data_IF_609604359955
#
_entry.id   IF_609604359955
#
_cell.length_a   1.000
_cell.length_b   1.000
_cell.length_c   1.000
_cell.angle_alpha   90.00
_cell.angle_beta   90.00
_cell.angle_gamma   90.00
#
_symmetry.space_group_name_H-M   'P 1'
#
loop_
_entity.id
_entity.type
_entity.pdbx_description
1 polymer ?
#
# COMPACT_ATOMS: atom_id res chain seq x y z
N UNK A 1 19.64 -9.59 7.69
CA UNK A 1 19.82 -8.37 9.01
C UNK A 1 18.98 -8.45 9.88
N UNK A 2 19.29 -8.17 11.52
CA UNK A 2 18.31 -7.75 12.30
C UNK A 2 17.33 -7.12 12.23
N UNK A 3 16.23 -7.10 13.05
CA UNK A 3 15.41 -6.14 13.23
C UNK A 3 16.13 -4.90 13.70
N UNK A 4 16.96 -4.24 14.66
CA UNK A 4 17.67 -2.86 14.72
C UNK A 4 18.81 -2.68 13.58
N UNK A 5 19.26 -3.45 12.97
CA UNK A 5 19.82 -3.18 11.44
C UNK A 5 18.49 -2.12 10.93
N UNK A 6 17.26 -3.07 10.61
CA UNK A 6 16.93 -2.43 9.63
C UNK A 6 15.79 -1.49 9.94
N UNK A 7 15.85 -1.46 11.09
CA UNK A 7 15.06 0.09 11.63
C UNK A 7 16.09 0.69 11.69
N UNK A 8 17.29 1.06 12.39
CA UNK A 8 18.18 1.86 11.99
C UNK A 8 18.41 2.51 10.71
N UNK A 9 18.72 1.40 9.58
CA UNK A 9 18.46 1.91 8.30
C UNK A 9 17.70 2.83 7.51
N UNK A 10 15.94 2.33 8.01
CA UNK A 10 14.93 3.23 7.86
C UNK A 10 14.90 4.59 8.29
N UNK A 11 15.63 4.42 9.67
CA UNK A 11 15.56 5.81 10.34
C UNK A 11 16.86 6.56 9.90
N UNK A 12 17.72 6.41 9.66
CA UNK A 12 19.22 6.73 8.58
C UNK A 12 18.45 7.23 7.21
N UNK A 13 17.76 6.51 6.28
CA UNK A 13 17.28 6.66 5.20
C UNK A 13 15.93 8.32 5.44
N UNK A 14 15.32 7.74 6.27
CA UNK A 14 14.14 8.90 6.61
C UNK A 14 14.93 10.50 6.44
N UNK A 15 16.04 10.65 7.86
CA UNK A 15 16.74 11.46 7.87
C UNK A 15 17.48 12.16 6.69
N UNK A 16 17.77 11.19 5.69
CA UNK A 16 18.63 11.51 3.85
C UNK A 16 17.40 12.45 3.23
N UNK A 17 15.99 12.31 3.62
CA UNK A 17 14.93 12.41 2.81
C UNK A 17 14.95 11.46 1.57
N UNK A 18 15.19 10.14 1.75
CA UNK A 18 15.07 8.94 0.87
C UNK A 18 14.39 8.34 1.33
N UNK A 19 13.44 8.07 2.10
CA UNK A 19 12.51 7.12 2.32
C UNK A 19 11.11 7.89 1.56
N UNK A 20 10.75 6.32 0.95
CA UNK A 20 9.25 6.68 0.65
C UNK A 20 8.14 5.48 1.14
N UNK A 21 7.39 6.19 1.95
CA UNK A 21 6.39 4.81 2.61
C UNK A 21 5.19 4.52 1.41
N UNK A 22 5.13 3.66 1.18
CA UNK A 22 3.87 2.91 0.54
C UNK A 22 3.10 2.14 1.22
N UNK A 23 1.09 2.98 1.31
CA UNK A 23 0.36 2.54 2.03
C UNK A 23 -0.60 1.66 1.82
N UNK A 24 -0.64 0.74 1.78
CA UNK A 24 -2.28 -0.39 1.97
C UNK A 24 -3.21 -0.40 2.51
N UNK A 25 -4.22 -0.86 2.25
CA UNK A 25 -5.57 -0.84 3.22
C UNK A 25 -5.70 -1.44 4.51
N UNK A 26 -4.60 -2.33 5.00
CA UNK A 26 -4.28 -2.85 6.50
C UNK A 26 -4.27 -1.91 6.93
N UNK A 27 -4.14 -0.12 6.99
CA UNK A 27 -3.64 1.04 7.38
C UNK A 27 -5.11 2.01 7.74
N UNK A 28 -6.03 1.87 7.00
CA UNK A 28 -7.14 2.05 6.64
C UNK A 28 -8.05 1.52 7.28
N UNK A 29 -7.97 -0.22 7.72
CA UNK A 29 -8.62 -1.05 8.27
C UNK A 29 -8.79 -0.17 9.61
N UNK A 30 -7.80 -0.03 10.17
CA UNK A 30 -7.91 1.03 11.61
C UNK A 30 -8.54 1.81 11.60
N UNK A 31 -9.23 2.36 10.73
CA UNK A 31 -10.68 3.33 10.65
C UNK A 31 -11.71 2.68 10.48
N UNK A 32 -11.90 1.76 10.50
CA UNK A 32 -13.08 0.56 10.21
C UNK A 32 -13.41 0.28 8.26
N UNK A 33 -12.50 0.69 7.65
CA UNK A 33 -12.64 0.25 6.65
C UNK A 33 -12.46 -1.09 5.78
N UNK A 34 -12.79 -1.06 4.71
CA UNK A 34 -13.35 -2.94 4.64
C UNK A 34 -11.82 -2.90 3.72
N UNK A 35 -11.53 -4.36 3.97
CA UNK A 35 -10.11 -4.77 3.25
C UNK A 35 -10.93 -4.89 1.59
N UNK A 36 -9.36 -4.83 0.97
CA UNK A 36 -9.94 -5.20 -0.96
C UNK A 36 -10.19 -6.09 -1.05
N UNK A 37 -10.06 -7.66 -0.14
CA UNK A 37 -10.54 -8.96 -0.27
C UNK A 37 -11.99 -8.80 -0.23
N UNK A 38 -12.56 -7.88 1.09
CA UNK A 38 -14.01 -7.54 1.81
C UNK A 38 -14.80 -6.96 0.39
N UNK A 39 -13.71 -6.25 0.00
CA UNK A 39 -14.79 -5.38 -0.95
C UNK A 39 -15.08 -6.18 -2.16
N UNK A 40 -13.86 -6.69 -2.57
CA UNK A 40 -14.25 -7.87 -3.96
C UNK A 40 -15.05 -9.00 -3.26
N UNK A 41 -15.40 -9.64 -2.22
CA UNK A 41 -16.32 -10.29 -1.77
C UNK A 41 -17.62 -9.77 -1.90
N UNK A 42 -17.96 -8.61 -1.60
CA UNK A 42 -19.37 -7.54 -1.83
C UNK A 42 -19.66 -7.64 -3.23
N UNK A 43 -18.74 -7.25 -4.49
CA UNK A 43 -19.17 -7.32 -5.54
C UNK A 43 -19.48 -9.20 -6.28
N UNK A 44 -18.55 -10.13 -5.52
CA UNK A 44 -18.77 -11.68 -5.69
C UNK A 44 -20.11 -12.06 -5.23
N UNK A 45 -20.30 -11.34 -3.81
CA UNK A 45 -22.10 -11.41 -3.50
C UNK A 45 -22.80 -11.28 -4.23
N UNK A 46 -23.01 -9.63 -5.01
CA UNK A 46 -23.95 -9.81 -6.21
C UNK A 46 -23.92 -10.35 -7.21
N UNK A 47 -22.88 -10.91 -7.58
CA UNK A 47 -23.65 -12.30 -8.86
C UNK A 47 -23.57 -13.53 -8.65
N UNK A 48 -23.78 -13.81 -7.44
CA UNK A 48 -23.72 -15.11 -6.98
C UNK A 48 -22.49 -15.78 -7.00
N UNK A 49 -20.84 -15.19 -7.04
CA UNK A 49 -19.76 -16.03 -7.37
C UNK A 49 -19.29 -16.27 -6.33
N UNK A 50 -19.43 -18.19 -6.34
CA UNK A 50 -18.50 -18.82 -5.25
C UNK A 50 -17.48 -18.95 -5.00
N UNK A 51 -16.58 -17.80 -4.19
CA UNK A 51 -14.89 -18.01 -3.79
C UNK A 51 -14.75 -18.94 -3.03
N UNK A 52 -15.08 -19.96 -2.72
CA UNK A 52 -14.96 -20.89 -1.76
C UNK A 52 -14.61 -20.67 -0.63
N UNK A 53 -14.76 -19.20 0.09
CA UNK A 53 -14.29 -18.91 1.36
C UNK A 53 -12.67 -18.14 1.21
N UNK A 54 -12.12 -18.44 -0.31
CA UNK A 54 -10.48 -17.50 -0.69
C UNK A 54 -10.48 -16.89 -1.72
N UNK A 55 -10.11 -15.86 -1.94
CA UNK A 55 -10.11 -15.47 -3.21
C UNK A 55 -8.85 -15.59 -3.76
N UNK A 56 -8.36 -16.32 -5.07
CA UNK A 56 -7.00 -16.14 -5.88
C UNK A 56 -7.02 -15.04 -6.07
N UNK A 57 -5.45 -15.15 -6.35
CA UNK A 57 -4.73 -13.43 -6.93
C UNK A 57 -5.93 -12.42 -8.27
N UNK A 58 -5.95 -13.59 -9.04
CA UNK A 58 -6.70 -13.08 -10.34
C UNK A 58 -8.01 -12.57 -9.63
N UNK A 59 -8.52 -13.10 -9.21
CA UNK A 59 -9.95 -13.03 -9.08
C UNK A 59 -10.10 -11.64 -7.64
N UNK A 60 -9.38 -10.99 -7.64
CA UNK A 60 -9.44 -9.39 -7.18
C UNK A 60 -9.58 -8.21 -7.96
N UNK A 61 -9.67 -8.65 -9.09
CA UNK A 61 -9.55 -7.66 -9.82
C UNK A 61 -10.85 -7.92 -11.38
N UNK A 62 -10.66 -9.35 -11.82
CA UNK A 62 -11.78 -10.47 -12.48
C UNK A 62 -13.34 -9.95 -11.53
N UNK A 63 -13.58 -10.48 -10.74
CA UNK A 63 -14.98 -10.71 -10.15
C UNK A 63 -15.44 -8.96 -10.38
N UNK A 64 -14.79 -7.74 -9.79
CA UNK A 64 -15.19 -6.44 -10.43
C UNK A 64 -15.58 -6.11 -11.56
N UNK A 65 -14.50 -6.73 -12.58
CA UNK A 65 -15.22 -6.74 -13.84
C UNK A 65 -16.16 -7.61 -14.53
N UNK A 66 -16.33 -8.37 -13.96
CA UNK A 66 -17.61 -9.58 -14.01
C UNK A 66 -18.80 -8.66 -13.33
N UNK A 67 -18.97 -8.11 -12.59
CA UNK A 67 -20.00 -7.37 -11.87
C UNK A 67 -20.08 -5.84 -13.16
N UNK A 68 -19.05 -5.22 -13.39
CA UNK A 68 -19.51 -4.05 -14.03
C UNK A 68 -19.57 -4.66 -15.49
N UNK A 69 -19.42 -5.89 -16.48
CA UNK A 69 -20.20 -6.41 -17.30
C UNK A 69 -21.43 -6.63 -17.34
N UNK A 70 -22.09 -7.19 -16.21
CA UNK A 70 -23.33 -7.06 -15.52
C UNK A 70 -24.12 -6.00 -15.55
N UNK A 71 -23.18 -4.99 -15.38
CA UNK A 71 -23.99 -3.86 -15.11
C UNK A 71 -24.84 -2.99 -15.96
N UNK A 72 -26.54 -3.39 -16.15
CA UNK A 72 -27.12 -2.63 -17.32
C UNK A 72 -27.63 -0.92 -16.79
N UNK A 73 -26.93 -0.77 -15.78
CA UNK A 73 -27.26 0.94 -14.86
C UNK A 73 -26.59 1.66 -16.04
N UNK A 74 -27.02 2.81 -16.21
CA UNK A 74 -27.04 4.10 -17.20
C UNK A 74 -25.30 4.38 -16.44
N UNK A 75 -24.55 4.26 -17.13
CA UNK A 75 -23.13 4.88 -16.83
C UNK A 75 -22.42 3.88 -15.91
N UNK A 76 -22.50 2.57 -15.87
CA UNK A 76 -22.48 2.22 -14.63
C UNK A 76 -22.59 2.15 -13.57
N UNK A 77 -24.05 3.00 -12.89
CA UNK A 77 -24.02 3.67 -11.72
C UNK A 77 -24.38 2.95 -10.18
N UNK A 78 -24.32 1.30 -11.36
CA UNK A 78 -24.88 0.36 -9.57
C UNK A 78 -23.54 -0.12 -9.41
N UNK A 79 -22.37 -0.39 -10.00
CA UNK A 79 -21.20 -1.00 -9.72
C UNK A 79 -20.09 0.53 -8.76
N UNK A 80 -20.25 1.44 -9.24
CA UNK A 80 -19.62 2.78 -8.61
C UNK A 80 -20.35 2.95 -6.95
N UNK A 81 -21.96 3.04 -7.43
CA UNK A 81 -22.41 3.11 -6.44
C UNK A 81 -22.15 1.82 -5.31
N UNK A 82 -21.74 0.81 -5.38
CA UNK A 82 -21.36 0.06 -4.98
C UNK A 82 -20.13 0.29 -3.76
N UNK A 83 -18.97 0.71 -4.63
CA UNK A 83 -17.82 0.75 -4.42
C UNK A 83 -18.16 2.12 -3.31
N UNK A 84 -18.62 2.81 -3.66
CA UNK A 84 -19.02 4.28 -2.29
C UNK A 84 -19.85 3.61 -1.52
N UNK A 85 -20.68 2.89 -1.14
CA UNK A 85 -21.46 2.45 -0.36
C UNK A 85 -20.77 1.92 0.69
N UNK A 86 -19.54 1.40 0.67
CA UNK A 86 -18.35 0.32 1.17
C UNK A 86 -17.54 1.64 1.93
N UNK A 87 -17.27 2.68 1.70
CA UNK A 87 -16.72 3.88 2.03
C UNK A 87 -17.39 5.02 3.00
N UNK A 88 -17.31 5.31 4.07
CA UNK A 88 -18.33 5.97 4.80
C UNK A 88 -17.98 7.51 4.50
N UNK A 89 -18.74 8.65 4.28
CA UNK A 89 -18.26 9.98 4.11
C UNK A 89 -17.73 10.45 5.64
N UNK A 90 -18.05 9.73 6.21
CA UNK A 90 -17.65 10.30 7.61
C UNK A 90 -16.67 10.18 8.58
N UNK A 91 -15.73 9.57 7.44
CA UNK A 91 -14.57 8.31 8.64
C UNK A 91 -13.44 9.22 8.12
N UNK A 92 -13.01 9.16 9.88
CA UNK A 92 -11.84 9.82 10.34
C UNK A 92 -10.51 9.00 10.00
N UNK A 93 -9.59 9.89 9.83
CA UNK A 93 -8.12 9.50 9.88
C UNK A 93 -7.43 8.60 11.33
N UNK A 94 -7.06 7.97 11.02
CA UNK A 94 -6.25 7.09 12.43
C UNK A 94 -5.33 7.50 13.29
N UNK A 95 -4.54 7.07 14.14
CA UNK A 95 -3.21 7.52 14.68
C UNK A 95 -2.01 7.02 13.92
N UNK A 96 -2.20 5.90 12.89
CA UNK A 96 -1.46 5.23 11.77
C UNK A 96 -1.05 6.04 10.28
N UNK A 97 -2.55 6.68 10.72
CA UNK A 97 -1.98 7.50 9.00
C UNK A 97 -1.32 8.98 9.78
N UNK A 98 -1.78 9.73 11.15
CA UNK A 98 -1.27 10.53 11.55
C UNK A 98 0.63 10.65 11.94
N UNK A 99 0.94 8.88 12.37
CA UNK A 99 1.86 8.98 12.13
C UNK A 99 3.26 9.27 11.05
N UNK A 100 2.51 8.27 10.06
CA UNK A 100 3.25 8.04 9.02
C UNK A 100 3.17 9.45 8.54
N UNK A 101 2.60 10.38 8.07
CA UNK A 101 2.71 11.68 7.90
C UNK A 101 3.62 12.42 9.01
N UNK A 102 3.72 12.26 9.87
CA UNK A 102 4.51 13.00 10.72
C UNK A 102 5.78 12.48 11.31
N UNK A 103 5.96 11.20 10.53
CA UNK A 103 7.87 11.06 9.74
C UNK A 103 8.34 11.66 8.85
N UNK A 104 7.73 12.38 8.40
CA UNK A 104 7.72 13.50 6.91
C UNK A 104 8.78 12.40 5.97
N UNK A 105 8.01 11.44 5.77
CA UNK A 105 9.00 10.91 4.73
C UNK A 105 9.02 11.24 3.53
N UNK A 106 9.92 11.47 2.15
CA UNK A 106 9.99 12.23 0.93
C UNK A 106 8.42 12.18 0.39
N UNK A 107 8.10 11.43 0.12
CA UNK A 107 7.01 10.79 -0.58
C UNK A 107 6.08 9.55 0.30
N UNK A 108 4.68 9.80 0.32
CA UNK A 108 4.01 8.77 0.59
C UNK A 108 3.46 8.25 -0.64
N UNK A 109 3.18 6.84 -1.00
CA UNK A 109 2.49 6.41 -1.81
C UNK A 109 1.44 5.55 -1.85
N UNK A 110 0.39 5.60 -2.28
CA UNK A 110 -0.88 4.51 -1.66
C UNK A 110 -1.89 3.62 -2.56
N UNK A 111 -2.29 2.84 -2.88
CA UNK A 111 -3.28 2.54 -3.59
C UNK A 111 -4.95 2.33 -2.81
N UNK A 112 -4.52 2.85 -1.84
CA UNK A 112 -6.08 3.21 -1.09
C UNK A 112 -6.62 4.60 -1.95
N UNK A 113 -8.11 4.21 -1.98
CA UNK A 113 -8.59 5.42 -2.61
C UNK A 113 -9.85 6.46 -1.86
N UNK A 114 -9.90 5.88 -0.23
CA UNK A 114 -9.85 6.69 0.55
C UNK A 114 -9.75 7.95 0.91
N UNK A 115 -10.06 8.93 1.57
CA UNK A 115 -9.34 9.95 2.00
C UNK A 115 -8.81 10.36 2.96
N UNK A 116 -8.53 9.08 4.16
CA UNK A 116 -7.79 8.94 5.46
C UNK A 116 -6.76 10.21 5.40
N UNK A 117 -5.36 9.05 4.39
CA UNK A 117 -4.19 10.22 4.37
C UNK A 117 -4.12 11.53 4.10
N UNK A 118 -5.43 11.89 2.99
CA UNK A 118 -5.69 13.27 2.53
C UNK A 118 -5.78 14.09 3.94
N UNK A 119 -6.34 14.14 4.66
CA UNK A 119 -7.41 14.56 5.82
C UNK A 119 -6.18 15.18 6.65
N UNK A 120 -4.92 14.37 6.95
CA UNK A 120 -3.36 14.28 7.64
C UNK A 120 -1.92 14.60 7.01
N UNK A 121 -2.61 14.64 5.74
CA UNK A 121 -1.51 14.95 4.88
C UNK A 121 -0.58 16.63 4.68
N UNK A 122 -0.84 16.69 5.97
CA UNK A 122 -0.20 18.48 5.75
C UNK A 122 1.65 18.30 5.39
N UNK A 123 1.80 19.49 4.11
CA UNK A 123 3.08 19.52 3.30
C UNK A 123 2.98 18.69 2.35
N UNK A 124 1.91 17.93 2.50
CA UNK A 124 2.01 16.97 0.68
C UNK A 124 1.08 17.81 0.00
N UNK A 125 1.33 17.65 -1.49
CA UNK A 125 0.82 17.79 -2.42
C UNK A 125 -0.13 16.38 -2.73
N UNK A 126 -1.21 16.35 -3.16
CA UNK A 126 -1.66 14.93 -3.32
C UNK A 126 -1.68 15.00 -5.08
N UNK A 127 -1.69 13.81 -5.38
CA UNK A 127 -1.35 13.43 -6.68
C UNK A 127 -2.34 12.61 -7.19
N UNK A 128 -3.75 12.77 -7.84
CA UNK A 128 -4.13 11.47 -8.09
C UNK A 128 -4.43 11.06 -9.59
N UNK A 129 -4.13 12.00 -10.59
CA UNK A 129 -4.19 12.10 -11.75
C UNK A 129 -2.40 12.62 -12.46
N UNK A 130 -2.22 12.21 -13.73
CA UNK A 130 -1.01 12.33 -14.27
C UNK A 130 -1.12 13.95 -14.40
N UNK A 131 -2.09 14.73 -14.71
CA UNK A 131 -1.98 16.07 -14.77
C UNK A 131 -1.36 16.70 -13.04
N UNK A 132 -2.01 16.33 -12.40
CA UNK A 132 -1.20 16.91 -10.97
C UNK A 132 0.01 17.18 -10.92
N UNK A 133 0.97 15.90 -11.66
CA UNK A 133 2.32 16.10 -11.53
C UNK A 133 2.53 17.15 -12.06
N UNK A 134 2.25 17.47 -13.26
CA UNK A 134 2.78 18.56 -14.41
C UNK A 134 2.02 19.97 -13.47
N UNK A 135 1.42 19.69 -13.24
CA UNK A 135 0.89 20.91 -12.20
C UNK A 135 1.89 21.38 -10.66
N UNK A 136 2.00 20.10 -10.37
CA UNK A 136 2.69 20.12 -8.79
C UNK A 136 4.28 20.81 -9.34
N UNK A 137 4.61 21.81 -8.12
CA UNK A 137 5.54 22.09 -7.99
C UNK A 137 6.18 21.56 -6.23
N UNK A 138 5.50 20.14 -5.58
CA UNK A 138 5.66 20.48 -4.35
C UNK A 138 7.26 19.54 -3.97
N UNK A 139 7.79 19.79 -3.34
CA UNK A 139 8.76 18.77 -2.63
C UNK A 139 8.33 17.45 -2.05
N UNK A 140 7.01 17.47 -1.49
CA UNK A 140 6.66 15.84 -1.26
C UNK A 140 5.32 16.05 -2.09
N UNK A 141 4.88 14.47 -2.16
CA UNK A 141 3.57 13.71 -3.16
C UNK A 141 3.08 13.06 -2.06
N UNK A 142 1.80 13.12 -1.85
CA UNK A 142 1.09 11.63 -1.43
C UNK A 142 0.59 11.46 -2.93
N UNK A 143 1.12 10.32 -3.40
CA UNK A 143 0.32 9.74 -4.64
C UNK A 143 -0.67 8.66 -4.49
N UNK A 144 -2.08 9.07 -5.04
CA UNK A 144 -2.70 8.05 -4.94
C UNK A 144 -3.22 7.12 -6.24
N UNK A 145 -2.34 6.21 -6.12
CA UNK A 145 -2.05 5.20 -7.45
C UNK A 145 -3.33 4.88 -8.81
N UNK A 146 -4.24 4.31 -7.33
CA UNK A 146 -5.50 3.85 -7.78
C UNK A 146 -6.87 4.62 -7.65
N UNK A 147 -6.45 6.50 -7.64
CA UNK A 147 -7.50 7.39 -7.79
C UNK A 147 -8.36 7.79 -6.54
N UNK A 148 -9.23 7.75 -6.05
CA UNK A 148 -9.77 8.63 -4.81
C UNK A 148 -11.18 8.82 -5.20
N UNK A 149 -12.26 8.19 -3.96
CA UNK A 149 -13.40 8.01 -4.21
C UNK A 149 -14.03 9.04 -4.45
N UNK A 150 -13.77 10.31 -4.00
CA UNK A 150 -14.93 11.51 -4.59
C UNK A 150 -14.77 11.55 -6.32
N UNK A 151 -14.06 10.69 -7.18
CA UNK A 151 -14.21 10.40 -8.97
C UNK A 151 -14.08 8.91 -8.96
N UNK A 152 -15.30 8.02 -8.53
CA UNK A 152 -15.37 6.45 -8.63
C UNK A 152 -15.31 6.10 -9.79
N UNK A 153 -15.59 7.05 -11.10
CA UNK A 153 -15.31 6.86 -12.03
C UNK A 153 -14.00 6.46 -13.13
N UNK A 154 -12.85 7.69 -12.09
CA UNK A 154 -11.59 7.17 -12.67
C UNK A 154 -10.82 6.27 -11.75
N UNK A 155 -11.22 5.42 -10.59
CA UNK A 155 -10.96 4.59 -10.04
C UNK A 155 -9.83 3.26 -10.50
N UNK A 156 -8.68 3.02 -10.22
CA UNK A 156 -8.71 1.41 -10.89
C UNK A 156 -8.78 0.48 -9.39
N UNK A 157 -9.82 -0.21 -9.96
CA UNK A 157 -10.52 -1.27 -9.37
C UNK A 157 -10.59 -2.66 -10.06
N UNK A 158 -11.26 -2.50 -11.35
CA UNK A 158 -11.27 -3.89 -12.20
C UNK A 158 -10.32 -4.13 -13.43
N UNK A 159 -10.05 -5.45 -13.70
CA UNK A 159 -8.98 -6.09 -14.80
C UNK A 159 -8.71 -4.77 -15.96
N UNK A 160 -9.66 -4.51 -16.36
CA UNK A 160 -9.24 -3.22 -17.29
C UNK A 160 -8.76 -2.10 -17.04
N UNK A 161 -8.51 -1.80 -15.69
CA UNK A 161 -8.29 -0.54 -15.71
C UNK A 161 -6.68 -0.63 -14.97
N UNK A 162 -6.15 -2.26 -14.54
CA UNK A 162 -5.01 -2.83 -14.37
C UNK A 162 -4.36 -2.84 -15.66
N UNK A 163 -5.15 -2.98 -16.79
CA UNK A 163 -4.86 -3.67 -17.79
C UNK A 163 -4.21 -2.35 -18.91
N UNK A 164 -4.60 -1.24 -18.67
CA UNK A 164 -4.69 0.02 -18.68
C UNK A 164 -3.85 1.37 -18.19
N UNK A 165 -3.73 0.41 -17.03
CA UNK A 165 -2.85 1.39 -16.53
C UNK A 165 -1.49 2.20 -17.09
N UNK A 166 -0.62 1.14 -17.12
CA UNK A 166 0.52 2.06 -18.15
C UNK A 166 0.50 3.39 -19.03
N UNK A 167 -1.31 3.21 -20.11
CA UNK A 167 -1.64 3.71 -20.75
C UNK A 167 -2.50 4.90 -20.48
N UNK A 168 -3.20 4.77 -19.07
CA UNK A 168 -3.84 5.89 -18.26
C UNK A 168 -2.95 6.90 -17.35
N UNK A 169 -1.78 6.15 -16.99
CA UNK A 169 -1.41 6.75 -15.89
C UNK A 169 0.38 6.89 -16.17
N UNK A 170 0.74 7.59 -17.31
CA UNK A 170 1.66 7.02 -17.90
C UNK A 170 3.15 7.99 -17.06
N UNK A 171 2.60 9.33 -16.37
CA UNK A 171 3.18 9.96 -15.75
C UNK A 171 3.56 9.61 -14.39
N UNK A 172 2.95 9.09 -13.71
CA UNK A 172 2.56 8.36 -12.04
C UNK A 172 3.66 7.15 -12.39
N UNK A 173 3.41 6.65 -13.10
CA UNK A 173 4.00 4.97 -13.21
C UNK A 173 5.43 5.02 -13.32
N UNK A 174 5.81 6.25 -14.24
CA UNK A 174 7.38 6.75 -14.78
C UNK A 174 7.92 7.44 -13.39
N UNK A 175 7.52 8.45 -12.83
CA UNK A 175 7.75 8.69 -11.32
C UNK A 175 7.89 7.83 -10.69
N UNK A 176 7.27 7.06 -10.42
CA UNK A 176 7.11 5.94 -9.34
C UNK A 176 8.47 5.30 -9.59
N UNK A 177 8.97 4.59 -10.75
CA UNK A 177 9.80 4.03 -11.66
C UNK A 177 11.07 4.68 -10.91
N UNK A 178 11.12 5.88 -11.22
CA UNK A 178 12.14 6.70 -10.95
C UNK A 178 12.49 7.00 -9.58
N UNK A 179 11.36 6.81 -8.73
CA UNK A 179 12.17 6.96 -7.40
C UNK A 179 12.67 5.23 -6.56
N UNK A 180 12.41 4.08 -7.80
CA UNK A 180 13.51 3.22 -7.18
C UNK A 180 14.59 3.04 -7.47
N UNK A 181 15.21 4.46 -8.38
CA UNK A 181 16.46 4.60 -8.46
C UNK A 181 17.51 4.90 -7.36
N UNK A 182 17.29 6.37 -6.22
CA UNK A 182 17.89 6.48 -5.74
C UNK A 182 16.99 6.86 -4.23
N UNK A 183 15.86 6.20 -3.88
CA UNK A 183 14.85 6.13 -2.95
C UNK A 183 14.64 4.89 -2.39
N UNK A 184 14.28 4.50 -0.52
CA UNK A 184 14.13 3.05 -0.15
C UNK A 184 12.66 3.14 0.36
N UNK A 185 11.96 1.78 -0.16
CA UNK A 185 10.31 1.92 -0.03
C UNK A 185 10.39 1.11 1.42
N UNK A 186 9.33 1.30 1.83
CA UNK A 186 8.58 0.60 2.94
C UNK A 186 7.53 0.45 3.12
N UNK A 187 6.86 -0.71 2.88
CA UNK A 187 5.59 -1.13 2.32
C UNK A 187 4.74 -1.41 3.44
N UNK A 188 3.50 -1.06 3.98
CA UNK A 188 3.20 -1.22 5.53
C UNK A 188 1.28 -0.91 5.24
N UNK A 189 0.77 -2.41 5.68
CA UNK A 189 -0.65 -2.71 5.24
C UNK A 189 -0.88 -2.92 4.08
N UNK A 190 -0.06 -3.83 3.85
CA UNK A 190 -0.23 -4.90 2.26
C UNK A 190 0.16 -6.61 2.86
N UNK A 191 -0.36 -7.54 2.24
CA UNK A 191 0.09 -8.58 2.54
C UNK A 191 1.16 -9.29 1.46
N UNK A 192 1.83 -10.37 1.64
CA UNK A 192 2.42 -10.96 0.50
C UNK A 192 1.67 -11.52 -0.98
N UNK A 193 0.42 -11.52 -0.76
CA UNK A 193 -0.15 -11.88 -1.53
C UNK A 193 -0.76 -10.45 -2.62
N UNK A 194 -0.42 -9.84 -2.37
CA UNK A 194 -0.70 -8.56 -3.05
C UNK A 194 -0.97 -8.50 -4.33
N UNK A 195 -1.70 -7.98 -4.89
CA UNK A 195 -0.98 -8.13 -6.57
C UNK A 195 -0.19 -6.86 -6.70
N UNK A 196 -0.76 -5.13 -6.21
CA UNK A 196 0.51 -4.33 -6.54
C UNK A 196 1.39 -4.39 -6.03
N UNK A 197 2.00 -5.43 -4.66
CA UNK A 197 3.50 -5.31 -3.90
C UNK A 197 4.27 -6.27 -4.50
N UNK A 198 3.01 -7.23 -5.59
CA UNK A 198 3.83 -8.51 -6.44
C UNK A 198 4.35 -7.61 -7.53
N UNK A 199 3.70 -6.71 -8.53
CA UNK A 199 3.77 -5.82 -9.41
C UNK A 199 4.94 -5.01 -9.18
N UNK A 200 5.19 -4.39 -8.01
CA UNK A 200 6.49 -3.32 -7.97
C UNK A 200 7.30 -4.00 -7.49
N UNK A 201 7.72 -5.06 -6.46
CA UNK A 201 8.53 -6.08 -5.96
C UNK A 201 9.27 -6.54 -7.57
N UNK A 202 8.09 -7.04 -8.69
CA UNK A 202 8.91 -7.32 -9.97
C UNK A 202 9.70 -6.36 -10.98
N UNK A 203 9.36 -5.41 -11.11
CA UNK A 203 10.06 -4.23 -11.23
C UNK A 203 11.49 -3.73 -10.64
N UNK A 204 11.28 -3.99 -9.25
CA UNK A 204 12.62 -3.24 -8.60
C UNK A 204 13.74 -4.78 -8.95
N UNK A 205 13.35 -6.21 -9.13
CA UNK A 205 13.53 -7.06 -9.25
C UNK A 205 14.38 -7.35 -10.63
N UNK A 206 13.59 -7.23 -11.78
CA UNK A 206 13.86 -6.96 -12.67
C UNK A 206 15.06 -5.78 -13.27
N UNK A 207 14.80 -4.56 -12.94
CA UNK A 207 15.33 -3.77 -13.15
C UNK A 207 17.50 -3.89 -12.40
N UNK A 208 17.21 -4.39 -11.01
CA UNK A 208 18.57 -4.75 -10.05
C UNK A 208 18.94 -6.09 -10.73
N UNK A 209 18.49 -6.50 -11.79
CA UNK A 209 18.81 -8.04 -12.77
C UNK A 209 19.53 -7.16 -14.04
N UNK A 210 18.93 -6.71 -14.87
CA UNK A 210 19.38 -6.14 -16.18
C UNK A 210 20.47 -5.48 -15.88
N UNK A 211 20.73 -4.04 -14.49
CA UNK A 211 21.54 -3.25 -14.23
C UNK A 211 22.83 -4.32 -13.58
N UNK A 212 22.63 -5.29 -13.38
CA UNK A 212 23.79 -6.41 -12.48
C UNK A 212 23.86 -5.71 -11.72
N UNK A 213 23.21 -5.23 -10.48
CA UNK A 213 23.65 -4.41 -9.47
C UNK A 213 22.74 -4.63 -8.32
N UNK A 214 22.27 -6.05 -8.22
CA UNK A 214 21.33 -6.33 -6.95
C UNK A 214 22.28 -6.75 -5.85
N UNK A 215 23.65 -6.73 -6.04
CA UNK A 215 24.58 -7.17 -4.30
C UNK A 215 24.49 -5.85 -4.14
N UNK A 216 24.22 -4.47 -5.07
CA UNK A 216 25.15 -3.45 -4.65
C UNK A 216 23.65 -2.32 -4.24
N UNK A 217 22.80 -2.56 -4.82
CA UNK A 217 21.56 -1.57 -4.24
C UNK A 217 20.90 -1.41 -2.92
N UNK A 218 20.64 -0.66 -2.91
CA UNK A 218 19.86 -0.53 -1.40
C UNK A 218 18.97 -1.29 -0.84
N UNK A 219 18.25 -1.66 0.32
CA UNK A 219 17.26 -2.72 0.32
C UNK A 219 16.39 -1.66 0.53
N UNK A 220 14.86 -2.38 -0.10
CA UNK A 220 13.52 -1.70 0.58
C UNK A 220 13.12 -2.97 1.30
N UNK A 221 12.02 -2.11 2.53
CA UNK A 221 11.49 -3.23 3.43
C UNK A 221 9.71 -3.55 3.56
N UNK A 222 9.52 -4.17 3.97
CA UNK A 222 7.82 -4.83 3.86
C UNK A 222 7.63 -4.95 5.61
N UNK A 223 6.70 -4.18 6.19
CA UNK A 223 5.95 -4.72 7.20
C UNK A 223 5.14 -6.14 6.93
N UNK A 224 5.82 -7.20 7.25
CA UNK A 224 4.60 -8.03 7.09
C UNK A 224 3.88 -8.93 8.28
N UNK A 225 2.80 -9.61 8.15
CA UNK A 225 1.82 -10.14 8.77
C UNK A 225 1.38 -11.56 8.33
N UNK A 226 2.79 -12.26 7.36
CA UNK A 226 2.35 -13.11 6.85
C UNK A 226 3.04 -13.67 6.87
N UNK A 227 4.18 -13.88 7.74
CA UNK A 227 5.56 -14.66 8.17
C UNK A 227 5.10 -15.59 8.96
N UNK A 228 4.39 -16.78 9.38
CA UNK A 228 4.23 -17.84 10.34
C UNK A 228 5.49 -18.55 10.58
N UNK A 229 5.70 -19.05 11.70
CA UNK A 229 6.58 -19.81 12.06
C UNK A 229 6.29 -20.94 10.74
N UNK A 230 7.76 -21.45 10.19
CA UNK A 230 8.23 -22.63 8.92
C UNK A 230 7.85 -21.73 7.83
N UNK A 231 7.78 -20.19 7.75
CA UNK A 231 7.67 -20.08 6.03
C UNK A 231 8.81 -19.48 5.87
N UNK A 232 10.45 -19.80 6.18
CA UNK A 232 11.30 -19.17 5.75
C UNK A 232 11.88 -19.35 4.05
N UNK A 233 11.05 -19.83 3.52
CA UNK A 233 11.25 -19.63 2.13
C UNK A 233 10.70 -18.69 1.33
N UNK A 234 9.52 -18.35 2.05
CA UNK A 234 8.63 -17.03 1.88
C UNK A 234 9.47 -15.55 1.91
N UNK A 235 10.53 -15.93 2.95
CA UNK A 235 11.36 -14.79 3.61
C UNK A 235 12.66 -14.56 2.64
N UNK A 236 13.11 -15.40 2.23
CA UNK A 236 14.06 -15.95 1.62
C UNK A 236 13.67 -15.43 0.07
N UNK A 237 12.78 -15.69 -0.25
CA UNK A 237 12.11 -15.25 -1.58
C UNK A 237 11.91 -14.02 -1.94
N UNK A 238 11.68 -12.93 -1.33
CA UNK A 238 11.68 -11.60 -1.15
C UNK A 238 12.73 -11.02 -1.10
N UNK A 239 13.96 -11.44 0.25
CA UNK A 239 14.94 -11.28 -0.08
C UNK A 239 15.65 -11.20 -1.21
N UNK A 240 15.76 -12.36 -2.05
CA UNK A 240 15.95 -12.36 -3.01
C UNK A 240 16.06 -11.55 -4.28
N UNK A 241 14.03 -10.70 -4.24
CA UNK A 241 14.36 -10.14 -5.03
C UNK A 241 14.77 -8.65 -3.93
N UNK A 242 15.26 -8.39 -3.28
CA UNK A 242 15.75 -6.72 -2.65
C UNK A 242 14.71 -6.41 -1.76
N UNK A 243 13.78 -6.93 -1.28
CA UNK A 243 12.55 -6.57 -0.23
C UNK A 243 13.55 -7.02 0.91
N UNK A 244 13.96 -6.50 2.20
CA UNK A 244 14.11 -7.10 3.65
C UNK A 244 12.77 -7.00 4.64
N UNK A 245 12.46 -8.40 5.14
CA UNK A 245 10.90 -8.62 5.52
C UNK A 245 10.69 -8.14 6.92
N UNK A 246 10.45 -7.08 7.85
CA UNK A 246 9.92 -7.29 9.06
C UNK A 246 9.15 -7.81 9.58
N UNK A 247 9.29 -8.54 10.53
CA UNK A 247 7.91 -9.69 10.40
C UNK A 247 7.14 -9.34 11.83
N UNK A 248 5.90 -9.02 11.80
CA UNK A 248 5.73 -8.21 12.97
C UNK A 248 4.71 -9.12 14.05
N UNK A 249 4.96 -10.82 13.51
CA UNK A 249 4.88 -11.38 14.72
C UNK A 249 5.96 -11.98 15.49
N UNK A 250 7.11 -11.40 14.88
CA UNK A 250 8.85 -11.48 15.45
C UNK A 250 9.46 -10.67 16.23
N UNK A 251 8.28 -9.75 16.71
CA UNK A 251 9.21 -8.42 17.08
C UNK A 251 10.14 -8.30 18.43
N UNK A 252 10.90 -7.83 18.67
CA UNK A 252 11.91 -7.66 19.80
C UNK A 252 10.56 -7.60 21.24
N UNK A 253 10.94 -8.30 22.52
CA UNK A 253 9.89 -7.97 23.57
C UNK A 253 9.27 -6.96 23.90
N UNK A 254 10.21 -5.78 23.96
CA UNK A 254 10.08 -4.46 24.13
C UNK A 254 9.43 -3.68 23.50
N UNK A 255 9.54 -3.95 22.05
CA UNK A 255 8.49 -3.27 20.73
C UNK A 255 7.60 -3.78 20.66
N UNK A 256 6.88 -5.24 21.19
CA UNK A 256 5.67 -5.96 20.78
C UNK A 256 5.19 -5.49 22.62
N UNK A 257 5.43 -5.63 24.23
CA UNK A 257 5.21 -4.54 25.21
C UNK A 257 4.77 -3.37 24.56
N UNK A 258 5.63 -1.95 23.74
CA UNK A 258 4.81 -1.25 23.42
C UNK A 258 3.59 -1.33 22.45
N UNK A 259 3.51 -2.24 21.23
CA UNK A 259 2.63 -2.03 20.87
C UNK A 259 1.37 -2.06 21.59
N UNK A 260 1.29 -2.61 22.92
CA UNK A 260 0.48 -3.35 23.58
C UNK A 260 -0.46 -2.09 23.95
N UNK A 261 -0.05 -0.96 24.28
CA UNK A 261 -0.20 0.50 25.04
C UNK A 261 -0.82 0.98 23.79
N UNK A 262 -0.24 0.97 22.45
CA UNK A 262 -1.40 1.82 21.16
C UNK A 262 -3.00 1.59 21.25
N UNK A 263 -3.90 2.46 21.13
CA UNK A 263 -4.90 2.34 21.39
C UNK A 263 -5.79 2.34 19.71
N UNK A 264 -5.13 1.08 19.60
CA UNK A 264 -5.67 0.60 18.14
C UNK A 264 -6.27 -0.77 18.30
N UNK A 265 -7.70 -0.71 18.07
CA UNK A 265 -7.98 -2.35 18.13
C UNK A 265 -7.59 -3.53 17.34
N UNK A 266 -6.99 -3.47 16.31
CA UNK A 266 -6.27 -4.24 15.20
C UNK A 266 -4.77 -4.55 15.92
N UNK A 267 -4.46 -5.49 16.24
CA UNK A 267 -2.78 -5.95 16.87
C UNK A 267 -2.11 -5.63 15.93
N UNK A 268 -2.17 -5.86 14.52
CA UNK A 268 -1.16 -5.60 13.33
C UNK A 268 -0.82 -3.92 13.23
N UNK A 269 -1.96 -3.56 13.61
CA UNK A 269 -2.06 -1.78 13.58
C UNK A 269 -1.32 -1.29 14.71
N UNK A 270 -1.65 -2.07 15.84
CA UNK A 270 -0.56 -1.75 17.23
C UNK A 270 0.56 -2.34 16.63
N UNK A 271 1.44 -3.23 16.17
CA UNK A 271 2.30 -3.55 16.27
C UNK A 271 3.31 -2.96 15.12
N UNK A 272 2.09 -2.22 13.85
CA UNK A 272 3.08 -1.12 13.31
C UNK A 272 3.19 0.06 13.35
N UNK A 273 2.40 0.14 14.20
CA UNK A 273 2.50 1.48 15.09
C UNK A 273 4.16 1.53 15.67
N UNK A 274 4.11 0.62 16.17
CA UNK A 274 5.20 0.84 17.01
C UNK A 274 6.45 0.63 16.40
N UNK A 275 6.61 -0.21 15.12
CA UNK A 275 7.74 -0.12 14.90
C UNK A 275 8.13 1.43 13.98
N UNK A 276 6.80 1.34 13.59
CA UNK A 276 7.07 3.14 13.07
C UNK A 276 7.30 4.03 13.48
N UNK A 277 6.87 4.37 15.07
CA UNK A 277 7.49 4.63 16.02
C UNK A 277 8.96 4.88 16.12
N UNK A 278 9.58 3.83 16.05
CA UNK A 278 10.78 3.69 16.53
C UNK A 278 11.76 4.23 15.56
N UNK A 279 11.46 4.57 14.10
CA UNK A 279 12.18 5.72 13.82
C UNK A 279 12.18 6.98 13.82
N UNK A 280 11.05 7.68 14.69
CA UNK A 280 11.40 9.05 15.07
C UNK A 280 12.25 8.82 15.99
N UNK A 281 13.09 8.28 16.31
CA UNK A 281 13.62 8.22 18.04
C UNK A 281 15.51 7.43 18.03
N UNK A 282 15.84 6.98 16.50
CA UNK A 282 16.94 6.58 16.48
C UNK A 282 17.67 7.92 15.41
#
# INVERSE_FOLDING_TARGET
MTFYEMTKDLSLTLQKEKLVIFVGAGVSKNSGLPTWGQMVQAFADQIDYSTKGRLATEEYIRIPQYYYCLDESENHASYYSLIRSMIPDNIEANILDELIVSLKPKHIVTTNFDTLLDQVAQGYQVIREDRDLMTGLSAHYLLKLHGDIEQPEKLVFKEDDYLHYSQTHRLMETFLKSLLIDHVFLFVGYSLNDYNLKTFVSWIDYIAEEMQVKQEMHHNYFLSSSLHAGKDYLRKYYEGKGLQVIDLYQLPEEVDRRADEVPLSDELGRKTYAVLEMLKTM
#
